data_IF_058397174704
#
_entry.id   IF_058397174704
#
_cell.length_a   1.000
_cell.length_b   1.000
_cell.length_c   1.000
_cell.angle_alpha   90.00
_cell.angle_beta   90.00
_cell.angle_gamma   90.00
#
_symmetry.space_group_name_H-M   'P 1'
#
loop_
_entity.id
_entity.type
_entity.pdbx_description
1 polymer ?
#
# COMPACT_ATOMS: atom_id res chain seq x y z
N UNK A 1 -10.03 7.25 -7.75
CA UNK A 1 -10.64 5.68 -8.66
C UNK A 1 -9.65 5.23 -9.69
N UNK A 2 -9.39 3.87 -9.81
CA UNK A 2 -8.70 3.39 -10.86
C UNK A 2 -9.40 2.60 -11.59
N UNK A 3 -9.39 2.99 -13.05
CA UNK A 3 -10.60 2.54 -14.19
C UNK A 3 -9.22 1.31 -15.35
N UNK A 4 -9.35 0.10 -14.90
CA UNK A 4 -7.99 -0.49 -15.45
C UNK A 4 -8.79 -0.80 -16.97
N UNK A 5 -9.94 -0.72 -17.33
CA UNK A 5 -10.18 -0.42 -19.02
C UNK A 5 -9.74 0.95 -19.65
N UNK A 6 -9.83 2.13 -19.33
CA UNK A 6 -9.19 2.93 -19.31
C UNK A 6 -7.42 3.22 -19.16
N UNK A 7 -7.10 2.37 -18.32
CA UNK A 7 -5.82 1.97 -18.13
C UNK A 7 -4.78 1.51 -19.68
N UNK A 8 -5.77 0.23 -20.04
CA UNK A 8 -5.61 -0.67 -21.64
C UNK A 8 -4.25 -1.39 -20.85
N UNK A 9 -4.00 -1.79 -19.34
CA UNK A 9 -3.03 -2.63 -19.10
C UNK A 9 -3.37 -3.81 -19.32
N UNK A 10 -2.54 -4.96 -19.81
CA UNK A 10 -2.94 -6.40 -19.80
C UNK A 10 -3.54 -7.29 -18.38
N UNK A 11 -2.45 -6.84 -17.63
CA UNK A 11 -2.59 -7.40 -15.91
C UNK A 11 -2.43 -5.97 -14.97
N UNK A 12 -3.74 -6.12 -14.05
CA UNK A 12 -3.37 -5.61 -13.04
C UNK A 12 -3.79 -6.47 -11.49
N UNK A 13 -2.92 -6.00 -10.61
CA UNK A 13 -2.56 -6.65 -9.39
C UNK A 13 -3.25 -5.78 -8.18
N UNK A 14 -3.86 -6.13 -7.20
CA UNK A 14 -3.85 -5.63 -5.87
C UNK A 14 -4.01 -6.84 -4.59
N UNK A 15 -3.51 -5.71 -3.31
CA UNK A 15 -3.88 -6.64 -2.31
C UNK A 15 -4.57 -6.38 -1.23
N UNK A 16 -5.79 -7.12 -0.46
CA UNK A 16 -6.65 -6.64 -0.45
C UNK A 16 -6.77 -6.16 1.29
N UNK A 17 -5.92 -6.38 1.97
CA UNK A 17 -5.01 -5.67 2.95
C UNK A 17 -4.69 -4.20 2.64
N UNK A 18 -4.66 -3.95 1.92
CA UNK A 18 -4.06 -2.58 1.54
C UNK A 18 -5.33 -1.58 0.90
N UNK A 19 -6.54 -2.28 0.95
CA UNK A 19 -7.76 -1.82 0.83
C UNK A 19 -8.75 -1.93 2.24
N UNK A 20 -7.99 -1.86 3.18
CA UNK A 20 -9.07 -2.03 4.51
C UNK A 20 -9.72 -3.57 4.77
N UNK A 21 -9.08 -4.61 4.41
CA UNK A 21 -10.05 -5.90 3.77
C UNK A 21 -8.79 -6.62 4.88
N UNK A 22 -9.37 -8.04 5.36
CA UNK A 22 -8.23 -9.09 5.65
C UNK A 22 -7.10 -9.11 4.79
N UNK A 23 -6.06 -9.29 5.86
CA UNK A 23 -5.13 -10.33 4.85
C UNK A 23 -5.74 -11.75 4.32
N UNK A 24 -4.45 -12.00 3.29
CA UNK A 24 -4.60 -13.36 2.87
C UNK A 24 -5.01 -13.40 1.21
N UNK A 25 -5.95 -11.90 1.24
CA UNK A 25 -6.88 -12.01 0.01
C UNK A 25 -6.15 -10.65 -1.36
N UNK A 26 -6.66 -11.42 -2.42
CA UNK A 26 -5.93 -10.52 -3.22
C UNK A 26 -6.45 -10.57 -4.52
N UNK A 27 -6.28 -9.65 -5.87
CA UNK A 27 -7.32 -9.87 -7.29
C UNK A 27 -5.95 -9.75 -8.28
N UNK A 28 -5.90 -10.63 -9.19
CA UNK A 28 -5.36 -10.47 -10.07
C UNK A 28 -6.27 -9.84 -11.37
N UNK A 29 -6.41 -8.65 -12.19
CA UNK A 29 -6.78 -8.75 -13.41
C UNK A 29 -6.33 -9.25 -14.15
N UNK A 30 -6.85 -9.74 -15.40
CA UNK A 30 -6.43 -9.79 -16.87
C UNK A 30 -6.74 -9.90 -18.06
N UNK A 31 -6.41 -9.63 -19.28
CA UNK A 31 -7.44 -9.68 -20.47
C UNK A 31 -7.77 -10.44 -20.57
N UNK A 32 -8.80 -10.99 -21.38
CA UNK A 32 -9.02 -12.85 -21.36
C UNK A 32 -8.48 -13.16 -22.63
N UNK A 33 -7.72 -12.55 -23.41
CA UNK A 33 -7.03 -13.31 -24.66
C UNK A 33 -5.95 -13.76 -24.40
N UNK A 34 -5.17 -13.32 -22.93
CA UNK A 34 -3.84 -14.01 -21.90
C UNK A 34 -4.03 -14.64 -20.97
N UNK A 35 -4.82 -14.56 -20.14
CA UNK A 35 -5.41 -15.63 -19.61
C UNK A 35 -5.80 -16.98 -20.47
N UNK A 36 -6.46 -16.71 -21.25
CA UNK A 36 -6.72 -18.05 -22.01
C UNK A 36 -5.74 -18.95 -22.82
N UNK A 37 -4.67 -18.01 -22.86
CA UNK A 37 -3.28 -18.87 -23.61
C UNK A 37 -2.35 -19.27 -22.54
N UNK A 38 -2.58 -18.76 -21.25
CA UNK A 38 -1.49 -18.92 -20.03
C UNK A 38 -1.35 -20.14 -19.77
N UNK A 39 -0.88 -21.02 -19.25
CA UNK A 39 -0.96 -22.06 -18.52
C UNK A 39 -1.41 -21.91 -17.15
N UNK A 40 -2.41 -22.34 -16.13
CA UNK A 40 -2.55 -22.52 -14.94
C UNK A 40 -0.95 -22.29 -13.86
N UNK A 41 -1.16 -21.49 -12.80
CA UNK A 41 -0.02 -21.02 -12.58
C UNK A 41 -0.13 -22.20 -11.14
N UNK A 42 -0.92 -23.00 -10.61
CA UNK A 42 -0.90 -24.00 -9.78
C UNK A 42 -2.44 -25.12 -9.87
N UNK A 43 -2.04 -26.35 -9.39
CA UNK A 43 -2.89 -27.57 -9.82
C UNK A 43 -3.46 -27.79 -8.09
N UNK A 44 -4.72 -27.85 -8.81
CA UNK A 44 -5.96 -28.15 -7.41
C UNK A 44 -7.59 -28.54 -7.58
N UNK A 45 -7.85 -28.85 -6.56
CA UNK A 45 -9.29 -28.60 -7.31
C UNK A 45 -10.15 -27.74 -7.71
N UNK A 46 -11.21 -28.16 -8.08
CA UNK A 46 -12.14 -26.92 -9.51
C UNK A 46 -11.38 -26.35 -10.56
N UNK A 47 -9.79 -26.06 -10.58
CA UNK A 47 -9.68 -25.72 -11.54
C UNK A 47 -8.98 -26.72 -12.72
N UNK A 48 -9.50 -28.02 -12.45
CA UNK A 48 -9.13 -29.09 -13.44
C UNK A 48 -10.66 -29.06 -14.00
N UNK A 49 -10.58 -29.76 -15.09
CA UNK A 49 -11.78 -30.35 -15.74
C UNK A 49 -11.61 -32.17 -16.00
N UNK A 50 -10.83 -32.47 -16.51
CA UNK A 50 -10.38 -33.61 -16.88
C UNK A 50 -8.97 -34.40 -16.35
N UNK A 51 -8.76 -35.19 -15.62
CA UNK A 51 -7.19 -35.41 -15.58
C UNK A 51 -6.93 -36.98 -15.57
N UNK A 52 -6.08 -37.56 -16.54
CA UNK A 52 -5.65 -38.64 -16.43
C UNK A 52 -4.35 -38.49 -16.37
N UNK A 53 -3.79 -40.02 -16.08
CA UNK A 53 -2.01 -40.09 -16.38
C UNK A 53 -1.41 -39.74 -17.96
N UNK A 54 -2.20 -39.35 -18.51
CA UNK A 54 -1.48 -38.84 -19.65
C UNK A 54 -1.67 -37.39 -20.14
N UNK A 55 -3.29 -36.50 -19.68
CA UNK A 55 -3.28 -35.69 -19.99
C UNK A 55 -4.50 -34.88 -18.89
N UNK A 56 -4.54 -33.78 -18.85
CA UNK A 56 -4.97 -32.94 -17.66
C UNK A 56 -4.83 -31.72 -18.53
N UNK A 57 -7.25 -31.36 -18.57
CA UNK A 57 -7.80 -30.23 -19.10
C UNK A 57 -8.02 -29.20 -18.44
N UNK A 58 -8.14 -28.39 -18.23
CA UNK A 58 -8.48 -27.57 -17.30
C UNK A 58 -9.83 -26.46 -17.32
N UNK A 59 -10.44 -26.15 -16.24
CA UNK A 59 -11.24 -25.41 -16.59
C UNK A 59 -11.63 -24.14 -16.82
N UNK A 60 -12.57 -23.62 -17.43
CA UNK A 60 -12.98 -22.31 -17.88
C UNK A 60 -12.29 -21.12 -16.87
N UNK A 61 -11.91 -19.76 -17.33
CA UNK A 61 -11.62 -18.61 -16.57
C UNK A 61 -13.49 -18.23 -16.10
N UNK A 62 -12.89 -18.20 -14.57
CA UNK A 62 -11.77 -17.54 -14.22
C UNK A 62 -11.35 -18.51 -13.15
N UNK A 63 -12.00 -19.79 -13.23
CA UNK A 63 -11.79 -21.57 -12.22
C UNK A 63 -10.51 -21.86 -12.57
N UNK A 64 -10.33 -21.60 -13.72
CA UNK A 64 -8.51 -22.04 -14.31
C UNK A 64 -7.63 -21.64 -13.48
N UNK A 65 -8.02 -20.44 -12.45
CA UNK A 65 -6.90 -19.75 -11.97
C UNK A 65 -7.16 -19.89 -10.46
N UNK A 66 -8.05 -20.46 -10.15
CA UNK A 66 -8.50 -20.77 -8.96
C UNK A 66 -8.43 -22.29 -8.14
N UNK A 67 -7.44 -22.29 -7.83
CA UNK A 67 -6.91 -24.26 -7.05
C UNK A 67 -7.50 -24.10 -5.72
N UNK A 68 -8.45 -25.09 -5.85
CA UNK A 68 -8.97 -25.87 -4.49
C UNK A 68 -9.71 -24.83 -3.80
N UNK A 69 -10.12 -25.15 -2.91
CA UNK A 69 -11.17 -23.79 -1.72
C UNK A 69 -10.78 -22.93 -1.48
N UNK A 70 -11.43 -21.70 -2.32
CA UNK A 70 -10.95 -20.59 -1.80
C UNK A 70 -10.83 -19.78 -0.63
N UNK A 71 -10.42 -18.88 0.11
CA UNK A 71 -10.83 -17.84 1.24
C UNK A 71 -12.42 -16.93 0.72
N UNK A 72 -13.43 -17.49 1.07
CA UNK A 72 -14.38 -17.38 0.97
C UNK A 72 -14.63 -16.07 2.68
N UNK A 73 -13.76 -16.47 3.37
CA UNK A 73 -13.83 -15.89 4.49
C UNK A 73 -13.05 -14.44 3.90
N UNK A 74 -12.15 -13.98 3.48
CA UNK A 74 -11.53 -13.05 3.23
C UNK A 74 -11.83 -12.38 2.11
N UNK A 75 -12.25 -13.25 1.03
CA UNK A 75 -12.83 -12.45 0.01
C UNK A 75 -14.24 -11.66 0.21
N UNK A 76 -15.14 -12.18 1.33
CA UNK A 76 -16.34 -11.39 2.14
C UNK A 76 -15.94 -10.40 2.66
N UNK A 77 -14.70 -10.64 3.43
CA UNK A 77 -14.19 -9.24 4.15
C UNK A 77 -13.64 -8.54 3.26
N UNK A 78 -13.26 -8.26 1.86
CA UNK A 78 -12.77 -7.61 1.03
C UNK A 78 -14.02 -7.05 -0.15
N UNK A 79 -15.14 -7.44 0.10
CA UNK A 79 -16.14 -7.11 -0.52
C UNK A 79 -16.47 -5.99 0.38
N UNK A 80 -16.97 -6.45 1.33
CA UNK A 80 -17.08 -5.26 2.58
C UNK A 80 -16.63 -4.13 2.92
N UNK A 81 -14.77 -4.15 2.96
CA UNK A 81 -14.42 -3.10 2.28
C UNK A 81 -14.54 -2.32 1.28
N UNK A 82 -15.01 -3.27 0.16
CA UNK A 82 -14.92 -1.69 -0.90
C UNK A 82 -16.32 -1.42 -1.35
N UNK A 83 -17.61 -2.32 -0.47
CA UNK A 83 -18.60 -1.52 0.09
C UNK A 83 -19.04 -0.40 0.94
N UNK A 84 -17.83 0.05 1.71
CA UNK A 84 -17.61 1.00 3.06
C UNK A 84 -17.11 1.30 2.24
N UNK A 85 -15.83 1.39 1.31
CA UNK A 85 -15.71 2.78 0.42
C UNK A 85 -16.20 3.55 0.00
N UNK A 86 -16.75 2.62 -1.06
CA UNK A 86 -17.88 3.12 -2.01
C UNK A 86 -18.93 3.80 -0.96
N UNK A 87 -19.73 3.82 0.50
CA UNK A 87 -20.39 4.12 0.66
C UNK A 87 -19.98 5.89 1.36
N UNK A 88 -18.62 5.77 1.76
CA UNK A 88 -17.88 7.21 1.57
C UNK A 88 -17.83 7.75 0.68
N UNK A 89 -17.28 7.03 -0.46
CA UNK A 89 -17.35 7.77 -1.97
C UNK A 89 -15.66 7.82 -1.91
N UNK A 90 -14.97 7.28 -2.70
CA UNK A 90 -13.77 7.57 -3.29
C UNK A 90 -13.12 8.53 -2.93
N UNK A 91 -13.77 9.76 -4.13
CA UNK A 91 -13.09 11.48 -4.55
C UNK A 91 -13.53 11.85 -2.93
N UNK A 92 -14.36 11.81 -1.70
CA UNK A 92 -13.78 12.02 -0.92
C UNK A 92 -12.52 11.55 -0.01
N UNK A 93 -12.32 10.26 0.18
CA UNK A 93 -11.29 9.76 0.58
C UNK A 93 -10.17 10.63 -0.14
N UNK A 94 -9.75 10.05 -1.20
CA UNK A 94 -8.94 11.40 -1.95
C UNK A 94 -8.59 12.20 -1.33
N UNK A 95 -9.63 13.16 -1.18
CA UNK A 95 -9.49 14.97 -1.06
C UNK A 95 -9.11 14.91 0.69
N UNK A 96 -9.60 14.14 1.34
CA UNK A 96 -9.16 13.83 2.62
C UNK A 96 -7.83 13.77 2.69
N UNK A 97 -7.49 12.43 2.39
CA UNK A 97 -6.07 11.99 2.43
C UNK A 97 -4.98 13.24 1.54
N UNK A 98 -5.38 13.62 0.40
CA UNK A 98 -4.41 14.81 -0.06
C UNK A 98 -4.70 16.30 0.74
N UNK A 99 -5.41 16.50 2.04
CA UNK A 99 -5.88 17.69 2.45
C UNK A 99 -4.76 17.21 4.01
N UNK A 100 -4.68 16.37 4.44
CA UNK A 100 -3.92 15.25 5.02
C UNK A 100 -2.48 15.43 4.56
N UNK A 101 -1.64 15.01 3.99
CA UNK A 101 -0.63 15.34 2.84
C UNK A 101 -0.05 16.16 3.01
N UNK A 102 -0.78 17.56 2.12
CA UNK A 102 -0.84 18.99 1.85
C UNK A 102 -0.32 19.28 3.64
N UNK A 103 -0.96 19.37 4.47
CA UNK A 103 -0.78 19.74 5.85
C UNK A 103 0.23 19.17 6.54
N UNK A 104 0.31 17.58 6.66
CA UNK A 104 1.81 17.00 6.73
C UNK A 104 3.23 17.47 6.31
N UNK A 105 2.82 17.68 4.80
CA UNK A 105 4.08 18.48 4.18
C UNK A 105 4.35 20.05 4.88
N UNK A 106 3.32 20.81 4.36
CA UNK A 106 3.24 21.93 5.22
C UNK A 106 4.12 22.01 6.67
N UNK A 107 3.34 21.48 7.86
CA UNK A 107 4.49 21.05 9.03
C UNK A 107 5.63 20.48 9.44
N UNK A 108 5.50 19.64 8.64
CA UNK A 108 7.26 18.63 8.42
C UNK A 108 8.10 19.39 8.02
N UNK A 109 7.88 20.65 7.14
CA UNK A 109 8.70 21.28 6.24
C UNK A 109 9.47 22.50 6.86
N UNK A 110 8.74 22.65 8.21
CA UNK A 110 9.29 23.71 9.57
C UNK A 110 10.47 22.86 10.31
N UNK A 111 10.31 21.92 10.25
CA UNK A 111 11.30 20.95 11.08
C UNK A 111 12.59 21.13 10.63
N UNK A 112 13.69 21.52 10.85
CA UNK A 112 15.35 21.95 10.71
C UNK A 112 15.57 20.31 10.33
N UNK A 113 16.58 20.56 9.19
CA UNK A 113 16.86 19.04 8.87
C UNK A 113 16.09 18.16 8.22
N UNK A 114 14.86 18.70 8.32
CA UNK A 114 13.47 17.61 7.43
C UNK A 114 13.88 17.59 6.01
N UNK A 115 13.97 16.07 5.52
CA UNK A 115 14.10 16.06 4.30
C UNK A 115 13.24 15.27 3.71
N UNK A 116 12.07 15.19 3.25
CA UNK A 116 10.67 14.67 2.41
C UNK A 116 11.46 14.11 1.01
N UNK A 117 11.61 12.49 0.78
CA UNK A 117 11.59 12.42 -0.67
C UNK A 117 10.51 12.37 -1.47
N UNK A 118 10.34 12.63 -2.61
CA UNK A 118 9.30 12.41 -3.09
C UNK A 118 9.26 13.68 -4.36
N UNK A 119 7.90 14.01 -5.40
CA UNK A 119 7.66 15.01 -5.38
C UNK A 119 7.36 16.26 -4.76
N UNK A 120 7.75 17.21 -5.13
CA UNK A 120 7.67 18.99 -4.08
C UNK A 120 6.02 19.15 -4.29
N UNK A 121 5.31 18.55 -4.97
CA UNK A 121 4.03 19.06 -5.06
C UNK A 121 3.29 18.33 -4.46
N UNK A 122 2.33 18.35 -3.73
CA UNK A 122 1.08 17.57 -3.19
C UNK A 122 0.22 16.59 -4.33
N UNK A 123 -0.17 17.52 -5.47
CA UNK A 123 -0.82 17.17 -6.50
C UNK A 123 -0.18 15.28 -6.98
N UNK A 124 1.53 15.12 -6.69
CA UNK A 124 2.16 13.80 -7.07
C UNK A 124 2.53 12.94 -6.18
N UNK A 125 1.76 13.21 -4.75
CA UNK A 125 2.03 12.07 -3.53
C UNK A 125 0.32 11.42 -3.48
N UNK A 126 1.00 10.42 -3.27
CA UNK A 126 0.09 9.73 -2.93
C UNK A 126 0.04 10.16 -0.97
N UNK A 127 -0.70 9.40 -0.13
CA UNK A 127 -1.36 9.78 1.31
C UNK A 127 0.02 9.31 2.02
N UNK A 128 1.54 9.27 1.73
CA UNK A 128 3.00 8.59 2.02
C UNK A 128 3.58 9.46 1.50
N UNK A 129 4.25 9.76 2.85
CA UNK A 129 6.19 10.87 2.92
C UNK A 129 6.92 9.90 3.96
N UNK A 130 7.68 9.50 2.56
CA UNK A 130 8.74 8.64 3.35
C UNK A 130 9.90 10.29 3.45
N UNK A 131 10.69 10.15 4.89
CA UNK A 131 11.72 11.58 5.30
C UNK A 131 12.92 10.84 6.04
N UNK A 132 13.61 11.83 6.45
CA UNK A 132 14.62 11.94 7.27
C UNK A 132 15.00 13.15 8.08
N UNK A 133 15.46 13.28 8.97
CA UNK A 133 15.69 14.40 9.94
C UNK A 133 17.38 14.36 9.99
N UNK A 134 17.69 15.52 9.62
CA UNK A 134 19.51 15.53 9.64
C UNK A 134 20.16 14.18 9.19
N UNK A 135 21.48 14.09 10.42
CA UNK A 135 22.07 13.03 10.80
C UNK A 135 21.25 11.61 11.45
N UNK A 136 19.93 11.78 11.84
CA UNK A 136 19.40 10.63 12.83
C UNK A 136 18.89 9.63 11.59
N UNK A 137 19.50 8.52 12.25
CA UNK A 137 19.39 7.17 11.75
C UNK A 137 17.53 6.72 11.83
N UNK A 138 17.08 6.34 10.16
CA UNK A 138 15.69 6.19 10.44
C UNK A 138 14.98 5.12 11.38
N UNK A 139 15.94 4.19 11.82
CA UNK A 139 15.24 2.96 12.84
C UNK A 139 15.29 4.15 14.55
N UNK A 140 16.45 4.68 14.86
CA UNK A 140 16.70 5.20 16.05
C UNK A 140 15.02 6.13 16.16
N UNK A 141 14.89 7.27 15.31
CA UNK A 141 13.98 7.77 14.71
C UNK A 141 12.56 7.30 14.82
N UNK A 142 12.08 6.04 14.05
CA UNK A 142 10.79 5.39 14.56
C UNK A 142 11.06 4.68 15.60
N UNK A 143 11.91 4.11 16.50
CA UNK A 143 11.72 3.57 17.50
C UNK A 143 11.84 4.23 18.52
N UNK A 144 12.03 5.79 18.56
CA UNK A 144 11.68 6.71 19.42
C UNK A 144 10.22 7.03 19.51
N UNK A 145 9.87 7.30 18.05
CA UNK A 145 8.45 8.01 17.94
C UNK A 145 7.39 6.62 18.36
N UNK A 146 8.03 5.45 17.89
CA UNK A 146 6.88 4.38 18.47
C UNK A 146 7.01 3.86 20.16
N UNK A 147 7.81 4.85 20.94
CA UNK A 147 7.65 4.87 22.42
C UNK A 147 6.84 6.24 22.84
N UNK A 148 6.67 6.70 21.87
CA UNK A 148 5.23 8.07 22.08
C UNK A 148 4.34 7.59 21.80
N UNK A 149 4.12 6.64 21.43
CA UNK A 149 2.72 6.04 20.71
C UNK A 149 2.25 6.25 19.63
N UNK A 150 3.56 7.07 18.52
CA UNK A 150 3.54 7.31 17.03
C UNK A 150 3.97 5.99 15.81
N UNK A 151 3.09 5.89 15.39
CA UNK A 151 3.53 4.70 14.35
C UNK A 151 3.89 4.72 12.76
N UNK A 152 5.55 4.99 12.84
CA UNK A 152 5.78 5.30 11.19
C UNK A 152 6.32 3.55 11.62
N UNK A 153 6.72 3.18 9.39
CA UNK A 153 7.56 2.41 9.30
C UNK A 153 8.81 2.83 8.75
N UNK A 154 10.23 2.40 9.07
CA UNK A 154 11.48 2.48 8.80
C UNK A 154 11.78 1.02 7.87
N UNK A 155 13.33 1.95 7.35
CA UNK A 155 14.07 1.34 5.98
C UNK A 155 13.58 1.32 4.76
N UNK A 156 13.98 0.16 4.08
CA UNK A 156 14.07 -0.03 2.32
C UNK A 156 12.64 0.15 1.66
N UNK A 157 11.75 0.17 2.51
CA UNK A 157 10.43 -0.20 2.15
C UNK A 157 9.49 -0.97 1.43
N UNK A 158 10.78 -1.75 1.02
CA UNK A 158 10.94 -2.82 -0.19
C UNK A 158 11.08 -2.68 -1.59
N UNK A 159 11.96 -1.51 -1.79
CA UNK A 159 12.41 -0.53 -2.60
C UNK A 159 13.88 0.12 -2.38
N UNK A 160 14.36 -1.52 -1.82
CA UNK A 160 15.98 -1.18 -1.65
C UNK A 160 16.97 -0.82 -2.94
N UNK A 161 16.79 -0.83 -4.72
CA UNK A 161 16.81 -0.70 -5.50
C UNK A 161 16.98 1.11 -5.49
N UNK A 162 15.69 1.79 -4.75
CA UNK A 162 16.15 3.06 -4.77
C UNK A 162 16.72 3.49 -4.00
N UNK A 163 16.58 3.00 -2.93
CA UNK A 163 17.58 3.45 -1.64
C UNK A 163 18.79 3.31 -1.96
N UNK A 164 19.34 2.53 -2.93
CA UNK A 164 20.72 2.88 -3.65
C UNK A 164 21.03 3.79 -4.65
N UNK A 165 20.15 3.93 -5.84
CA UNK A 165 19.68 5.59 -6.31
C UNK A 165 19.94 6.54 -5.44
N UNK A 166 19.52 6.91 -4.16
CA UNK A 166 18.74 8.08 -3.96
C UNK A 166 20.14 8.60 -2.64
N UNK A 167 21.06 7.18 -2.65
CA UNK A 167 22.21 6.97 -2.10
C UNK A 167 21.81 6.72 0.03
N UNK A 168 21.11 6.43 0.19
CA UNK A 168 20.44 6.25 1.34
C UNK A 168 20.21 5.21 1.91
N UNK A 169 20.09 4.30 2.75
CA UNK A 169 20.16 3.03 3.72
C UNK A 169 18.78 3.32 4.15
N UNK A 170 17.89 3.82 4.28
CA UNK A 170 16.23 3.66 4.59
C UNK A 170 15.77 4.88 4.79
N UNK A 171 14.86 5.12 5.09
CA UNK A 171 13.86 6.37 5.17
C UNK A 171 12.76 5.59 6.55
N UNK A 172 12.31 6.70 7.68
CA UNK A 172 11.16 6.62 7.83
C UNK A 172 9.95 7.06 6.83
N UNK A 173 8.65 6.12 7.30
CA UNK A 173 8.02 6.65 6.45
C UNK A 173 6.54 6.61 7.29
N UNK A 174 5.46 7.78 7.32
CA UNK A 174 4.29 8.17 7.32
C UNK A 174 3.46 7.86 6.25
N UNK A 175 2.17 7.27 6.96
CA UNK A 175 1.10 7.43 6.07
C UNK A 175 0.04 7.20 6.46
N UNK A 176 -0.80 8.34 6.02
CA UNK A 176 -2.52 8.81 5.85
C UNK A 176 -2.99 7.81 5.35
N UNK A 177 -4.34 8.17 5.89
CA UNK A 177 -5.75 7.01 5.46
C UNK A 177 -7.23 7.92 5.71
N UNK A 178 -8.15 7.30 5.23
CA UNK A 178 -9.06 7.81 5.30
C UNK A 178 -10.03 8.08 7.10
N UNK A 179 -9.36 7.88 7.94
CA UNK A 179 -9.52 7.49 9.41
C UNK A 179 -8.52 8.87 10.26
N UNK A 180 -7.48 9.04 9.42
CA UNK A 180 -6.43 10.03 10.07
C UNK A 180 -6.89 11.33 10.14
N UNK A 181 -6.53 12.17 11.37
CA UNK A 181 -7.09 13.61 11.73
C UNK A 181 -5.63 14.37 11.58
N UNK A 182 -5.89 15.60 11.32
CA UNK A 182 -4.84 16.92 11.47
C UNK A 182 -4.37 16.46 13.22
N UNK A 183 -4.70 16.39 14.08
CA UNK A 183 -4.33 16.36 15.34
C UNK A 183 -3.37 15.01 15.26
N UNK A 184 -3.46 14.21 14.38
CA UNK A 184 -2.73 13.18 14.41
C UNK A 184 -1.34 13.35 13.80
N UNK A 185 -1.37 14.26 12.42
CA UNK A 185 -0.27 14.62 11.84
C UNK A 185 0.31 15.77 13.15
N UNK A 186 -0.38 16.66 14.03
CA UNK A 186 0.37 17.90 14.85
C UNK A 186 1.11 16.73 16.20
N UNK A 187 0.64 15.51 16.25
CA UNK A 187 1.49 14.84 16.94
C UNK A 187 2.26 13.81 16.39
N UNK A 188 2.28 13.82 15.55
CA UNK A 188 3.58 13.15 14.34
C UNK A 188 4.72 14.46 14.43
N UNK A 189 4.55 15.59 13.93
CA UNK A 189 5.45 16.67 13.78
C UNK A 189 5.91 17.37 15.62
N UNK A 190 4.99 16.92 16.31
CA UNK A 190 5.70 17.35 17.64
C UNK A 190 6.57 16.23 18.28
N UNK A 191 6.10 14.93 17.77
CA UNK A 191 6.94 13.67 18.01
C UNK A 191 8.43 13.79 17.37
N UNK A 192 8.82 14.43 16.37
CA UNK A 192 9.27 14.11 15.24
C UNK A 192 10.66 15.13 15.57
N UNK A 193 9.98 16.03 16.41
CA UNK A 193 10.68 17.39 17.14
C UNK A 193 11.07 17.10 18.09
N UNK A 194 10.43 15.79 19.11
CA UNK A 194 10.92 15.69 20.50
C UNK A 194 11.82 15.23 20.42
N UNK A 195 11.97 13.80 19.62
CA UNK A 195 12.67 12.92 19.18
C UNK A 195 14.47 13.77 18.38
N UNK A 196 14.12 14.75 17.73
CA UNK A 196 15.13 15.16 17.08
C UNK A 196 16.33 16.05 18.51
N UNK A 197 15.53 16.58 19.25
CA UNK A 197 16.07 17.24 20.41
C UNK A 197 16.98 16.16 22.10
N UNK A 198 16.65 15.12 21.36
CA UNK A 198 16.92 13.90 22.35
C UNK A 198 18.48 13.45 21.75
N UNK A 199 18.21 13.31 20.17
CA UNK A 199 19.28 12.40 19.32
C UNK A 199 20.79 13.63 18.84
N UNK A 200 20.35 14.78 18.59
CA UNK A 200 21.20 16.36 18.68
C UNK A 200 21.40 16.57 20.09
#
# INVERSE_FOLDING_TARGET
>A
PIDVPQMDCDFFAFSGHKLYAPTGIGVLYGKEKWLDRMPPYMGGGEMIKNVSFEHTTFNDLPYKFEAGTPDYVASTGLARAIDYMNALGMENIEAHERELTRYAMEQMSQIEGMHIYGPARVEHHDAVLSFQVGHIHHLDMGTLLDRLGIAVRTGHHCAEPLMHRLGIEGTCRASFALYNTHAEVDALVQGIERVRGMLE
#
